data_IF_989837306581
#
_entry.id   IF_989837306581
#
_cell.length_a   1.000
_cell.length_b   1.000
_cell.length_c   1.000
_cell.angle_alpha   90.00
_cell.angle_beta   90.00
_cell.angle_gamma   90.00
#
_symmetry.space_group_name_H-M   'P 1'
#
loop_
_entity.id
_entity.type
_entity.pdbx_description
1 polymer ?
#
# COMPACT_ATOMS: atom_id res chain seq x y z
N UNK A 1 -7.71 0.20 -27.91
CA UNK A 1 -6.61 1.51 -27.88
C UNK A 1 -7.87 2.48 -27.36
N UNK A 2 -9.15 2.43 -27.53
CA UNK A 2 -10.11 3.56 -27.65
C UNK A 2 -10.88 3.14 -25.82
N UNK A 3 -10.81 2.12 -25.87
CA UNK A 3 -11.49 1.69 -23.90
C UNK A 3 -9.96 2.20 -23.25
N UNK A 4 -8.80 1.74 -23.42
CA UNK A 4 -7.52 1.92 -22.78
C UNK A 4 -7.65 3.44 -22.56
N UNK A 5 -7.30 4.00 -23.12
CA UNK A 5 -7.64 6.06 -23.10
C UNK A 5 -9.20 6.06 -22.41
N UNK A 6 -10.39 5.58 -22.23
CA UNK A 6 -11.30 5.87 -20.99
C UNK A 6 -11.33 5.26 -19.83
N UNK A 7 -10.66 4.05 -19.95
CA UNK A 7 -10.97 3.55 -18.77
C UNK A 7 -9.62 2.97 -17.95
N UNK A 8 -8.47 3.05 -18.71
CA UNK A 8 -6.93 2.98 -17.99
C UNK A 8 -6.61 4.46 -16.89
N UNK A 9 -5.14 4.23 -16.45
CA UNK A 9 -5.18 5.61 -15.64
C UNK A 9 -4.34 5.90 -15.67
N UNK A 10 -4.03 6.32 -17.60
CA UNK A 10 -3.17 6.93 -18.23
C UNK A 10 -3.15 8.55 -17.87
N UNK A 11 -3.90 9.11 -17.68
CA UNK A 11 -4.37 10.54 -17.02
C UNK A 11 -4.57 10.71 -15.48
N UNK A 12 -4.72 9.29 -14.94
CA UNK A 12 -4.88 9.37 -13.14
C UNK A 12 -3.26 10.77 -12.84
N UNK A 13 -4.09 11.70 -12.12
CA UNK A 13 -3.74 12.58 -11.09
C UNK A 13 -2.50 11.55 -10.00
N UNK A 14 -2.98 10.32 -9.99
CA UNK A 14 -2.78 9.94 -8.67
C UNK A 14 -1.85 8.22 -9.51
N UNK A 15 -0.77 8.66 -10.27
CA UNK A 15 0.43 7.82 -10.32
C UNK A 15 0.84 7.74 -9.33
N UNK A 16 1.02 6.84 -8.33
CA UNK A 16 2.05 6.40 -7.37
C UNK A 16 3.42 5.68 -8.19
N UNK A 17 3.63 5.83 -9.53
CA UNK A 17 4.76 5.01 -10.06
C UNK A 17 4.28 3.49 -10.66
N UNK A 18 4.73 2.77 -11.32
CA UNK A 18 4.84 1.10 -11.60
C UNK A 18 4.49 0.37 -10.35
N UNK A 19 5.75 1.25 -9.59
CA UNK A 19 5.51 -0.09 -8.12
C UNK A 19 4.18 -0.78 -7.23
N UNK A 20 3.42 0.73 -7.43
CA UNK A 20 2.46 0.64 -6.27
C UNK A 20 1.30 1.07 -6.76
N UNK A 21 0.85 -0.07 -8.39
CA UNK A 21 -0.38 -0.07 -8.83
C UNK A 21 -1.04 -1.21 -9.13
N UNK A 22 -0.32 -2.07 -7.98
CA UNK A 22 -1.00 -3.55 -7.81
C UNK A 22 -1.43 -3.20 -6.34
N UNK A 23 -1.47 -1.97 -5.52
CA UNK A 23 -1.75 -1.76 -4.32
C UNK A 23 -2.88 -0.85 -4.69
N UNK A 24 -3.23 -0.27 -5.42
CA UNK A 24 -4.39 0.53 -5.30
C UNK A 24 -5.94 0.11 -6.21
N UNK A 25 -6.72 0.24 -5.89
CA UNK A 25 -7.82 -0.14 -6.16
C UNK A 25 -8.15 -1.57 -6.06
N UNK A 26 -7.68 -2.04 -5.16
CA UNK A 26 -7.73 -4.02 -5.35
C UNK A 26 -8.52 -4.35 -4.41
N UNK A 27 -9.34 -5.14 -5.16
CA UNK A 27 -10.38 -5.66 -4.28
C UNK A 27 -10.64 -7.09 -4.86
N UNK A 28 -9.91 -8.19 -4.02
CA UNK A 28 -10.23 -9.44 -4.03
C UNK A 28 -10.77 -10.12 -3.19
N UNK A 29 -11.62 -11.35 -3.28
CA UNK A 29 -12.37 -12.08 -2.41
C UNK A 29 -11.68 -12.92 -2.16
N UNK A 30 -11.99 -13.13 -0.29
CA UNK A 30 -11.54 -14.09 0.06
C UNK A 30 -12.26 -15.14 1.48
N UNK A 31 -12.08 -16.06 0.71
CA UNK A 31 -12.05 -17.12 1.51
C UNK A 31 -11.64 -17.77 2.60
N UNK A 32 -11.82 -18.06 3.68
CA UNK A 32 -10.79 -18.94 4.62
C UNK A 32 -11.82 -19.45 5.45
N UNK A 33 -11.10 -20.53 6.27
CA UNK A 33 -11.92 -21.52 7.17
C UNK A 33 -10.71 -21.60 7.68
N UNK A 34 -10.63 -21.15 9.52
CA UNK A 34 -9.85 -21.57 10.37
C UNK A 34 -10.85 -21.33 11.45
N UNK A 35 -10.91 -22.75 12.18
CA UNK A 35 -11.26 -23.42 13.63
C UNK A 35 -12.59 -23.62 13.29
N UNK A 36 -13.08 -23.95 12.27
CA UNK A 36 -14.67 -24.90 11.53
C UNK A 36 -15.09 -23.14 11.59
N UNK A 37 -14.43 -21.70 11.58
CA UNK A 37 -15.58 -20.59 11.13
C UNK A 37 -15.00 -20.41 9.93
N UNK A 38 -15.70 -20.04 8.79
CA UNK A 38 -15.62 -19.65 7.16
C UNK A 38 -15.49 -18.05 7.82
N UNK A 39 -14.50 -17.82 6.83
CA UNK A 39 -14.50 -16.02 6.77
C UNK A 39 -15.11 -15.96 5.41
N UNK A 40 -15.81 -15.19 4.76
CA UNK A 40 -16.15 -14.59 3.82
C UNK A 40 -15.86 -13.04 3.53
N UNK A 41 -14.98 -12.47 2.62
CA UNK A 41 -15.06 -10.90 3.00
C UNK A 41 -13.86 -10.60 1.61
N UNK A 42 -14.44 -9.24 1.48
CA UNK A 42 -13.21 -8.39 0.12
C UNK A 42 -12.20 -8.09 0.93
N UNK A 43 -11.19 -8.18 0.47
CA UNK A 43 -9.61 -7.66 0.60
C UNK A 43 -9.53 -6.44 -0.21
N UNK A 44 -10.30 -5.42 0.11
CA UNK A 44 -10.14 -3.79 -0.45
C UNK A 44 -9.04 -2.91 0.16
N UNK A 45 -8.27 -2.48 -1.56
CA UNK A 45 -7.47 -1.23 -0.98
C UNK A 45 -8.26 0.24 -1.95
N UNK A 46 -8.33 1.01 -1.32
CA UNK A 46 -8.92 2.47 -2.00
C UNK A 46 -7.90 3.22 -2.78
N UNK A 47 -8.79 4.07 -3.43
CA UNK A 47 -7.75 4.82 -4.78
C UNK A 47 -6.79 5.60 -4.70
N UNK A 48 -6.42 5.41 -3.16
CA UNK A 48 -5.33 6.11 -2.46
C UNK A 48 -3.95 5.12 -1.99
N UNK A 49 -4.11 3.72 -2.35
CA UNK A 49 -3.50 2.99 -2.29
C UNK A 49 -3.41 2.33 -0.88
N UNK A 50 -3.99 2.60 0.31
CA UNK A 50 -4.36 2.30 1.40
C UNK A 50 -5.48 0.90 1.82
N UNK A 51 -5.20 -0.14 2.49
CA UNK A 51 -6.09 -1.15 2.71
C UNK A 51 -7.55 -0.32 3.48
N UNK A 52 -8.88 -0.73 2.96
CA UNK A 52 -9.85 -0.33 3.40
C UNK A 52 -10.90 0.34 2.35
N UNK A 53 -12.01 1.23 2.85
CA UNK A 53 -12.57 1.97 2.55
C UNK A 53 -11.91 3.63 2.29
N UNK A 54 -12.76 4.22 1.03
CA UNK A 54 -12.36 5.27 0.68
C UNK A 54 -12.16 6.22 2.00
N UNK A 55 -10.99 7.26 1.87
CA UNK A 55 -10.85 8.35 3.06
C UNK A 55 -9.83 9.91 2.09
N UNK A 56 -10.83 10.38 2.51
CA UNK A 56 -10.05 11.24 2.27
C UNK A 56 -7.98 11.42 2.99
N UNK A 57 -7.30 12.06 1.93
CA UNK A 57 -6.29 12.03 2.57
C UNK A 57 -5.90 13.25 3.89
N UNK A 58 -6.57 13.92 3.31
CA UNK A 58 -6.56 15.12 4.37
C UNK A 58 -6.99 14.87 5.95
N UNK A 59 -7.51 14.02 5.93
CA UNK A 59 -8.37 13.36 7.01
C UNK A 59 -7.75 12.25 7.94
N UNK A 60 -6.44 11.79 7.58
CA UNK A 60 -5.80 10.52 8.14
C UNK A 60 -5.00 11.37 9.08
N UNK A 61 -5.25 10.76 10.17
CA UNK A 61 -4.07 11.51 11.03
C UNK A 61 -3.12 10.90 11.69
N UNK A 62 -3.38 9.31 11.72
CA UNK A 62 -2.34 8.13 11.42
C UNK A 62 -2.24 7.46 10.48
N UNK A 63 -1.06 6.55 10.07
CA UNK A 63 -0.64 5.70 9.20
C UNK A 63 0.24 4.51 9.83
N UNK A 64 -0.43 3.55 9.75
CA UNK A 64 0.89 1.97 10.48
C UNK A 64 0.54 1.72 8.93
N UNK A 65 2.76 1.83 8.86
CA UNK A 65 3.52 1.24 7.99
C UNK A 65 3.98 -0.11 8.11
N UNK A 66 3.69 -1.25 7.04
CA UNK A 66 4.60 -2.32 7.51
C UNK A 66 4.50 -3.06 6.33
N UNK A 67 4.89 -4.71 6.79
CA UNK A 67 4.62 -5.56 5.20
C UNK A 67 3.51 -6.20 5.31
N UNK A 68 3.78 -7.31 5.43
CA UNK A 68 2.70 -8.72 5.12
C UNK A 68 1.08 -8.18 6.68
N UNK A 69 2.29 -8.66 7.81
CA UNK A 69 2.03 -8.35 8.84
C UNK A 69 1.15 -7.31 9.33
N UNK A 70 1.50 -5.81 8.83
CA UNK A 70 0.16 -4.64 8.56
C UNK A 70 -0.53 -4.84 7.75
N UNK A 71 -0.43 -5.44 6.57
CA UNK A 71 -1.47 -5.47 5.54
C UNK A 71 -2.53 -6.77 6.13
N UNK A 72 -2.38 -7.56 6.39
CA UNK A 72 -3.26 -8.32 7.04
C UNK A 72 -4.47 -8.84 6.24
N UNK A 73 -3.50 -9.18 5.03
CA UNK A 73 -4.45 -9.83 3.60
C UNK A 73 -5.53 -10.79 4.26
N UNK A 74 -5.47 -11.79 4.72
CA UNK A 74 -6.00 -12.74 5.25
C UNK A 74 -6.56 -12.71 6.43
N UNK A 75 -7.32 -11.48 6.84
CA UNK A 75 -8.19 -10.56 8.25
C UNK A 75 -9.34 -9.83 7.33
N UNK A 76 -10.40 -10.37 7.31
CA UNK A 76 -11.31 -9.35 7.58
C UNK A 76 -11.24 -7.93 8.16
N UNK A 77 -11.62 -7.10 7.97
CA UNK A 77 -10.91 -5.51 7.83
C UNK A 77 -10.87 -5.28 9.15
N UNK A 78 -12.07 -5.38 9.36
CA UNK A 78 -12.66 -5.38 11.40
C UNK A 78 -11.76 -5.92 12.42
N UNK A 79 -10.97 -6.90 11.85
CA UNK A 79 -10.14 -7.56 12.75
C UNK A 79 -8.64 -6.95 12.64
N UNK A 80 -8.16 -5.70 11.70
CA UNK A 80 -7.09 -5.69 11.46
C UNK A 80 -6.70 -4.63 12.37
N UNK A 81 -5.30 -4.32 12.96
CA UNK A 81 -4.98 -3.68 14.09
C UNK A 81 -5.44 -2.10 14.11
N UNK A 82 -5.33 -1.55 12.21
CA UNK A 82 -5.64 -0.38 12.19
C UNK A 82 -7.09 0.04 12.59
N UNK A 83 -7.91 -0.65 12.03
CA UNK A 83 -9.71 -0.81 12.56
C UNK A 83 -9.77 -1.12 14.00
N UNK A 84 -9.00 -2.13 14.92
CA UNK A 84 -8.85 -2.55 16.28
C UNK A 84 -9.04 -0.97 16.78
N UNK A 85 -7.64 -0.20 16.67
CA UNK A 85 -7.34 0.87 17.14
C UNK A 85 -8.13 2.39 16.70
N UNK A 86 -8.67 2.08 15.76
CA UNK A 86 -9.62 3.18 15.19
C UNK A 86 -11.18 2.97 16.20
N UNK A 87 -11.49 1.52 16.59
CA UNK A 87 -12.65 1.37 17.45
C UNK A 87 -12.22 1.43 19.26
N UNK A 88 -11.13 1.29 19.14
CA UNK A 88 -10.68 1.92 20.39
C UNK A 88 -11.06 3.33 21.20
N UNK A 89 -10.25 3.98 20.05
CA UNK A 89 -9.97 5.34 20.42
C UNK A 89 -11.59 5.81 20.39
N UNK A 90 -12.28 5.80 19.47
CA UNK A 90 -13.73 6.02 19.05
C UNK A 90 -14.35 5.72 20.73
N UNK A 91 -14.11 4.28 21.03
CA UNK A 91 -14.14 4.49 22.65
C UNK A 91 -13.79 5.14 23.86
N UNK A 92 -13.01 6.05 23.35
CA UNK A 92 -12.14 6.75 24.46
C UNK A 92 -13.09 7.81 24.49
N UNK A 93 -13.57 8.80 23.04
CA UNK A 93 -14.15 9.71 22.82
C UNK A 93 -13.12 10.71 22.12
N UNK A 94 -12.54 9.77 21.25
CA UNK A 94 -11.34 10.29 20.42
C UNK A 94 -11.31 10.04 18.94
N UNK A 95 -11.58 11.17 18.03
CA UNK A 95 -11.99 11.07 16.59
C UNK A 95 -10.92 11.02 16.00
N UNK A 96 -10.28 10.13 16.19
CA UNK A 96 -8.49 10.02 15.41
C UNK A 96 -9.01 9.22 14.55
N UNK A 97 -8.15 9.16 13.51
CA UNK A 97 -8.47 7.93 12.06
C UNK A 97 -6.95 7.84 12.01
N UNK A 98 -6.89 6.44 11.77
CA UNK A 98 -6.20 5.42 11.80
C UNK A 98 -6.04 4.64 10.35
N UNK A 99 -5.32 5.09 8.99
CA UNK A 99 -5.10 4.32 7.96
C UNK A 99 -4.15 3.47 7.82
N UNK A 100 -4.42 2.17 7.19
CA UNK A 100 -3.41 1.37 7.06
C UNK A 100 -2.67 1.29 5.35
N UNK A 101 -1.14 1.33 5.50
CA UNK A 101 -0.53 1.54 4.65
C UNK A 101 0.43 0.21 4.66
N UNK A 102 0.23 -0.99 4.77
CA UNK A 102 0.95 -1.78 4.85
C UNK A 102 0.84 -2.70 3.45
N UNK A 103 2.07 -3.31 3.01
CA UNK A 103 2.51 -3.81 1.49
C UNK A 103 2.59 -5.27 1.90
N UNK A 104 2.34 -6.11 1.37
CA UNK A 104 3.06 -7.71 1.34
C UNK A 104 4.13 -7.51 0.97
N UNK A 105 5.30 -8.30 1.51
CA UNK A 105 6.79 -8.64 1.41
C UNK A 105 7.28 -7.13 1.54
N UNK A 106 7.08 -5.95 1.46
CA UNK A 106 7.29 -4.81 1.57
C UNK A 106 8.67 -4.81 3.08
N UNK A 107 10.22 -4.46 2.68
CA UNK A 107 11.15 -4.33 3.44
C UNK A 107 11.26 -2.87 3.95
N UNK A 108 12.19 -2.47 4.66
CA UNK A 108 12.41 -0.83 4.84
C UNK A 108 12.68 0.17 3.93
N UNK A 109 13.37 -0.70 2.84
CA UNK A 109 13.64 -0.02 1.50
C UNK A 109 12.43 0.52 0.95
N UNK A 110 11.50 -0.05 0.95
CA UNK A 110 10.06 -0.15 0.25
C UNK A 110 9.28 0.96 1.00
N UNK A 111 9.59 1.24 2.39
CA UNK A 111 8.93 2.01 3.61
C UNK A 111 9.33 3.32 3.12
N UNK A 112 10.78 3.41 2.60
CA UNK A 112 11.21 4.61 2.20
C UNK A 112 10.88 4.94 1.10
N UNK A 113 10.55 4.00 0.03
CA UNK A 113 10.12 4.22 -1.48
C UNK A 113 8.28 5.10 -0.85
N UNK A 114 7.94 4.41 -0.30
CA UNK A 114 6.63 5.48 0.19
C UNK A 114 6.49 6.69 0.68
N UNK A 115 7.66 7.10 1.32
CA UNK A 115 7.96 8.28 1.92
C UNK A 115 8.34 8.94 0.54
N UNK A 116 9.24 8.85 -0.29
CA UNK A 116 9.58 9.79 -1.34
C UNK A 116 8.71 9.59 -2.45
N UNK A 117 7.92 8.45 -3.01
CA UNK A 117 6.48 8.63 -4.28
C UNK A 117 5.73 8.32 -4.12
N UNK A 118 4.96 7.64 -3.18
CA UNK A 118 3.76 7.42 -2.57
C UNK A 118 2.89 8.49 -1.47
N UNK A 119 3.32 8.75 -0.55
CA UNK A 119 3.10 9.73 0.45
C UNK A 119 2.79 11.44 -0.47
N UNK A 120 3.96 11.96 -1.06
CA UNK A 120 3.85 13.11 -1.49
C UNK A 120 3.06 13.49 -2.67
N UNK A 121 2.66 12.26 -3.22
CA UNK A 121 1.68 12.42 -4.07
C UNK A 121 0.24 12.71 -3.77
N UNK A 122 -0.33 11.91 -2.22
CA UNK A 122 -1.67 12.39 -1.92
C UNK A 122 -1.57 14.17 -1.40
N UNK A 123 -2.79 14.73 -2.53
CA UNK A 123 -2.96 15.77 -1.77
C UNK A 123 -3.73 16.14 -0.70
N UNK A 124 -3.09 16.92 0.04
CA UNK A 124 -3.44 17.37 1.75
C UNK A 124 -3.32 16.40 2.89
N UNK A 125 -2.38 15.69 2.44
CA UNK A 125 -2.07 14.13 3.08
C UNK A 125 -1.07 14.91 4.04
N UNK A 126 -0.77 14.94 5.50
CA UNK A 126 -0.39 15.59 6.88
C UNK A 126 -0.58 14.57 7.86
N UNK A 127 -0.33 13.41 8.14
CA UNK A 127 -0.97 12.80 9.75
C UNK A 127 0.21 13.27 10.59
N UNK A 128 0.19 13.33 11.72
CA UNK A 128 0.30 14.09 12.60
C UNK A 128 1.25 12.02 13.25
N UNK A 129 0.72 11.12 13.27
CA UNK A 129 1.44 9.83 13.49
C UNK A 129 2.01 9.17 12.43
N UNK A 130 3.26 8.39 12.47
CA UNK A 130 3.60 7.54 12.08
C UNK A 130 4.04 6.30 12.68
N UNK A 131 3.33 5.14 12.63
CA UNK A 131 3.50 3.44 13.84
C UNK A 131 4.03 2.67 12.76
N UNK A 132 5.21 2.49 13.01
CA UNK A 132 5.77 1.37 11.92
C UNK A 132 5.89 -0.13 13.01
N UNK A 133 5.46 -1.14 12.05
CA UNK A 133 5.48 -2.18 12.07
C UNK A 133 6.42 -3.21 11.05
N UNK A 134 7.55 -2.87 11.63
CA UNK A 134 8.58 -3.10 10.15
C UNK A 134 9.89 -4.53 10.50
N UNK A 135 10.62 -4.36 9.80
CA UNK A 135 12.07 -5.13 9.48
C UNK A 135 11.53 -6.49 9.46
N UNK A 136 11.00 -7.58 9.53
CA UNK A 136 10.71 -9.04 9.38
C UNK A 136 10.98 -9.22 7.43
N UNK A 137 10.78 -8.18 6.72
CA UNK A 137 11.13 -8.30 5.73
C UNK A 137 12.56 -8.03 5.25
N UNK A 138 13.39 -7.20 6.32
CA UNK A 138 14.76 -7.04 5.85
C UNK A 138 15.84 -8.20 6.37
N UNK A 139 14.93 -9.09 6.80
CA UNK A 139 16.00 -10.67 6.77
C UNK A 139 16.59 -11.05 5.72
N UNK A 140 17.58 -11.62 5.70
CA UNK A 140 18.89 -11.82 4.46
C UNK A 140 18.93 -10.19 3.40
N UNK A 141 19.06 -9.08 3.96
CA UNK A 141 20.09 -8.31 3.17
C UNK A 141 20.93 -7.59 4.34
N UNK A 142 21.98 -8.25 3.51
CA UNK A 142 23.48 -8.09 4.24
C UNK A 142 24.15 -7.11 3.33
N UNK A 143 25.21 -6.28 4.45
CA UNK A 143 25.82 -5.64 3.91
C UNK A 143 26.36 -5.50 2.35
N UNK A 144 26.64 -6.95 1.71
CA UNK A 144 26.84 -7.14 0.46
C UNK A 144 25.90 -7.05 -0.38
N UNK A 145 24.89 -6.81 0.35
CA UNK A 145 23.45 -6.23 -1.02
C UNK A 145 23.04 -5.09 -1.25
N UNK A 146 24.24 -3.81 -0.18
CA UNK A 146 23.82 -2.42 -0.63
C UNK A 146 24.08 -2.19 -1.76
N UNK A 147 24.89 -2.67 -2.60
CA UNK A 147 24.93 -2.53 -4.16
C UNK A 147 23.74 -2.94 -4.75
N UNK A 148 22.67 -3.42 -4.52
CA UNK A 148 21.97 -3.30 -5.22
C UNK A 148 20.42 -2.08 -4.49
N UNK A 149 20.61 -1.79 -3.91
CA UNK A 149 19.90 -0.84 -2.90
C UNK A 149 20.53 0.93 -3.28
N UNK A 150 20.72 1.27 -3.91
CA UNK A 150 21.06 2.56 -4.58
C UNK A 150 20.02 3.63 -3.65
N UNK A 151 20.82 3.94 -2.47
CA UNK A 151 19.66 5.04 -1.92
C UNK A 151 19.38 6.49 -2.79
N UNK A 152 20.20 6.70 -3.53
CA UNK A 152 20.14 8.19 -4.29
C UNK A 152 18.87 7.76 -5.70
N UNK A 153 18.51 6.15 -5.91
CA UNK A 153 17.37 6.07 -6.60
C UNK A 153 16.12 5.50 -5.60
N UNK A 154 15.27 4.79 -6.77
CA UNK A 154 14.06 4.71 -5.96
C UNK A 154 13.51 3.80 -4.84
N UNK A 155 14.88 3.00 -4.51
CA UNK A 155 14.57 2.18 -3.41
C UNK A 155 14.63 0.31 -3.73
N UNK A 156 14.04 0.31 -4.37
CA UNK A 156 14.00 -1.02 -4.93
C UNK A 156 14.72 -2.36 -5.46
N UNK A 157 15.33 -1.75 -6.08
CA UNK A 157 15.91 -2.11 -7.35
C UNK A 157 17.15 -1.75 -8.13
N UNK A 158 18.39 -1.99 -8.22
CA UNK A 158 19.01 -1.40 -9.31
C UNK A 158 17.99 -0.58 -10.21
N UNK A 159 18.44 0.12 -10.28
CA UNK A 159 18.04 0.92 -11.51
C UNK A 159 17.36 0.51 -12.90
N UNK A 160 15.97 -0.02 -12.84
CA UNK A 160 15.60 -0.64 -13.81
C UNK A 160 15.94 -0.58 -15.39
N UNK A 161 16.14 -1.10 -16.20
CA UNK A 161 16.27 -0.91 -17.49
C UNK A 161 15.05 0.19 -17.66
N UNK A 162 15.57 0.83 -18.93
CA UNK A 162 14.15 1.53 -19.55
C UNK A 162 13.24 1.15 -19.87
N UNK A 163 13.22 -0.58 -20.61
CA UNK A 163 12.52 -1.24 -20.97
C UNK A 163 11.76 -2.01 -19.52
N UNK A 164 12.25 -1.98 -18.49
CA UNK A 164 11.45 -2.66 -17.60
C UNK A 164 10.16 -1.50 -17.18
N UNK A 165 11.19 -0.27 -16.91
CA UNK A 165 10.19 0.64 -16.50
C UNK A 165 8.77 1.15 -17.46
N UNK A 166 9.30 0.83 -18.94
CA UNK A 166 8.09 1.08 -19.88
C UNK A 166 7.37 -0.09 -19.83
N UNK A 167 7.38 -1.15 -19.59
CA UNK A 167 6.49 -2.20 -19.25
C UNK A 167 5.64 -1.81 -18.10
N UNK A 168 6.27 -1.14 -17.29
CA UNK A 168 5.39 -1.34 -15.49
C UNK A 168 4.74 -0.36 -15.69
N UNK A 169 5.05 0.41 -16.68
CA UNK A 169 4.47 2.02 -16.94
C UNK A 169 3.20 1.40 -17.83
N UNK A 170 3.49 0.83 -18.89
CA UNK A 170 2.07 0.18 -19.73
C UNK A 170 1.47 -0.58 -18.79
N UNK A 171 2.03 -2.08 -17.76
CA UNK A 171 1.28 -2.19 -17.01
C UNK A 171 0.09 -1.58 -15.86
N UNK A 172 0.68 -0.65 -15.13
CA UNK A 172 0.42 0.28 -14.17
C UNK A 172 -0.56 1.21 -14.68
N UNK A 173 -0.94 1.36 -15.95
CA UNK A 173 -1.90 2.34 -16.71
C UNK A 173 -2.94 2.14 -17.61
N UNK A 174 -2.57 0.20 -17.92
CA UNK A 174 -3.56 -0.33 -18.80
C UNK A 174 -5.01 -1.04 -17.97
N UNK A 175 -6.42 -0.56 -18.87
CA UNK A 175 -7.56 -1.01 -17.87
C UNK A 175 -7.41 -2.81 -18.15
N UNK A 176 -6.72 -3.28 -19.16
CA UNK A 176 -6.71 -4.65 -19.19
C UNK A 176 -5.53 -5.55 -18.49
N UNK A 177 -4.73 -4.84 -17.61
CA UNK A 177 -3.57 -5.52 -16.80
C UNK A 177 -4.59 -5.29 -15.32
N UNK A 178 -5.53 -5.77 -15.20
CA UNK A 178 -6.05 -5.99 -14.08
C UNK A 178 -6.55 -7.93 -14.07
#
# INVERSE_FOLDING_TARGET
AIIEIFFGFWFSEHSFGPYMREHRLKKNHVVLSYNDIKYDYFYKRNYHGFRGEEIDPSQIEAVIIGGSTTDERYKPIEFSIAENLNVLLRKKGYNFKITNAGIEGQSTYGHIYNFKHWFPKLKNFSPKLYIFYIGINDFGFGPEQDEYFNFEGDGHVKNPEAIEVFFDTIKSNSFFYD
#
